data_IF_647984139183
#
_entry.id   IF_647984139183
#
_cell.length_a   1.000
_cell.length_b   1.000
_cell.length_c   1.000
_cell.angle_alpha   90.00
_cell.angle_beta   90.00
_cell.angle_gamma   90.00
#
_symmetry.space_group_name_H-M   'P 1'
#
loop_
_entity.id
_entity.type
_entity.pdbx_description
1 polymer ?
#
# COMPACT_ATOMS: atom_id res chain seq x y z
N UNK A 1 4.47 -13.64 -0.97
CA UNK A 1 3.52 -13.56 -1.44
C UNK A 1 2.70 -12.53 -1.29
N UNK A 2 2.40 -12.06 -2.35
CA UNK A 2 1.37 -10.87 -2.56
C UNK A 2 -0.22 -10.72 -3.34
N UNK A 3 -0.75 -10.21 -2.26
CA UNK A 3 -2.91 -10.00 -2.80
C UNK A 3 -2.79 -8.41 -3.34
N UNK A 4 -3.07 -8.74 -4.72
CA UNK A 4 -3.43 -7.20 -4.58
C UNK A 4 -5.07 -7.38 -5.06
N UNK A 5 -5.53 -6.20 -4.34
CA UNK A 5 -7.10 -6.35 -3.87
C UNK A 5 -7.48 -4.75 -4.76
N UNK A 6 -8.75 -5.26 -4.49
CA UNK A 6 -9.42 -3.82 -5.59
C UNK A 6 -9.39 -3.12 -4.35
N UNK A 7 -9.75 -1.77 -4.89
CA UNK A 7 -9.85 -0.46 -3.98
C UNK A 7 -11.51 -0.53 -3.18
N UNK A 8 -11.66 0.21 -1.77
CA UNK A 8 -12.59 0.55 -1.15
C UNK A 8 -12.58 -0.47 0.06
N UNK A 9 -13.90 -0.60 0.61
CA UNK A 9 -13.94 -1.38 2.18
C UNK A 9 -14.84 -2.88 1.99
N UNK A 10 -14.91 -3.13 1.15
CA UNK A 10 -15.93 -4.47 0.95
C UNK A 10 -14.67 -5.65 1.79
N UNK A 11 -16.00 -6.50 2.14
CA UNK A 11 -15.55 -8.08 2.64
C UNK A 11 -14.69 -8.37 2.67
N UNK A 12 -14.53 -8.83 1.34
CA UNK A 12 -13.27 -9.59 0.73
C UNK A 12 -12.17 -8.70 0.94
N UNK A 13 -12.01 -7.11 0.42
CA UNK A 13 -10.55 -6.24 0.75
C UNK A 13 -10.67 -6.50 2.32
N UNK A 14 -10.75 -6.36 3.15
CA UNK A 14 -11.06 -6.53 4.57
C UNK A 14 -10.62 -7.44 5.04
N UNK A 15 -11.18 -8.68 4.59
CA UNK A 15 -10.78 -9.95 4.89
C UNK A 15 -9.20 -10.23 5.00
N UNK A 16 -9.00 -10.21 3.46
CA UNK A 16 -7.53 -10.16 2.70
C UNK A 16 -6.83 -9.45 3.93
N UNK A 17 -6.69 -8.18 3.69
CA UNK A 17 -5.83 -6.82 4.62
C UNK A 17 -5.91 -7.63 6.04
N UNK A 18 -7.07 -8.24 6.95
CA UNK A 18 -6.93 -9.00 7.85
C UNK A 18 -5.70 -9.96 8.43
N UNK A 19 -5.82 -10.85 7.63
CA UNK A 19 -4.80 -12.19 7.52
C UNK A 19 -3.72 -11.64 7.01
N UNK A 20 -3.27 -10.53 6.38
CA UNK A 20 -1.96 -10.29 5.90
C UNK A 20 -0.97 -10.20 6.89
N UNK A 21 0.41 -9.90 6.98
CA UNK A 21 1.75 -9.56 7.88
C UNK A 21 1.55 -8.35 8.15
N UNK A 22 1.60 -7.37 6.40
CA UNK A 22 1.86 -6.29 6.28
C UNK A 22 0.82 -5.04 5.07
N UNK A 23 0.13 -4.43 5.58
CA UNK A 23 -1.21 -3.96 4.62
C UNK A 23 -0.24 -2.45 3.70
N UNK A 24 -0.20 -2.76 2.83
CA UNK A 24 0.24 -1.48 1.80
C UNK A 24 -0.64 -0.57 0.98
N UNK A 25 -1.24 0.29 1.67
CA UNK A 25 -2.13 1.39 1.28
C UNK A 25 -1.66 2.48 0.06
N UNK A 26 -2.34 2.33 -0.63
CA UNK A 26 -1.89 3.37 -2.49
C UNK A 26 -2.76 4.07 -2.27
N UNK A 27 -2.40 5.50 -1.64
CA UNK A 27 -2.69 6.68 -1.99
C UNK A 27 -2.65 7.79 -3.42
N UNK A 28 -3.44 8.21 -4.08
CA UNK A 28 -2.95 9.08 -5.10
C UNK A 28 -3.31 11.03 -4.65
N UNK A 29 -3.19 12.04 -5.45
CA UNK A 29 -3.37 12.86 -5.12
C UNK A 29 -4.73 13.56 -4.89
N UNK A 30 -5.40 13.14 -5.77
CA UNK A 30 -7.00 12.81 -5.30
C UNK A 30 -7.55 13.14 -3.99
N UNK A 31 -9.04 13.71 -3.41
CA UNK A 31 -8.94 13.82 -2.40
C UNK A 31 -9.80 12.88 -2.14
N UNK A 32 -10.61 12.13 -3.13
CA UNK A 32 -11.19 10.82 -3.21
C UNK A 32 -10.66 9.59 -2.23
N UNK A 33 -9.18 9.51 -2.81
CA UNK A 33 -8.42 8.16 -2.97
C UNK A 33 -8.16 8.52 -1.59
N UNK A 34 -7.59 9.50 -0.97
CA UNK A 34 -7.32 9.88 0.83
C UNK A 34 -8.11 9.68 1.18
N UNK A 35 -9.55 9.96 1.06
CA UNK A 35 -10.68 9.50 1.84
C UNK A 35 -11.00 7.92 2.03
N UNK A 36 -10.89 7.16 0.64
CA UNK A 36 -11.06 6.15 0.78
C UNK A 36 -9.95 5.11 1.45
N UNK A 37 -8.34 5.42 1.29
CA UNK A 37 -7.71 5.11 2.00
C UNK A 37 -7.56 5.57 3.73
N UNK A 38 -8.53 6.60 4.21
CA UNK A 38 -8.44 6.50 5.37
C UNK A 38 -10.13 5.94 6.35
N UNK A 39 -11.16 5.52 5.41
CA UNK A 39 -11.73 4.97 5.35
C UNK A 39 -11.22 3.10 5.35
N UNK A 40 -10.66 2.77 4.82
CA UNK A 40 -10.07 1.69 5.07
C UNK A 40 -9.23 1.29 6.18
N UNK A 41 -8.43 2.12 6.41
CA UNK A 41 -7.80 1.94 8.05
C UNK A 41 -8.48 2.45 8.97
N UNK A 42 -9.50 3.21 8.86
CA UNK A 42 -10.35 3.32 10.45
C UNK A 42 -11.36 2.05 10.33
N UNK A 43 -11.64 1.04 9.42
CA UNK A 43 -12.28 0.22 9.34
C UNK A 43 -11.94 -1.19 9.17
N UNK A 44 -10.38 -1.49 8.92
CA UNK A 44 -9.55 -2.06 9.73
C UNK A 44 -9.17 -2.13 11.06
N UNK A 45 -8.98 -0.64 11.64
CA UNK A 45 -8.78 -0.74 13.00
C UNK A 45 -10.20 -1.16 13.98
N UNK A 46 -11.24 -0.93 13.34
CA UNK A 46 -12.26 -0.93 14.28
C UNK A 46 -12.91 -2.34 14.42
N UNK A 47 -13.10 -3.16 13.08
CA UNK A 47 -13.39 -4.62 12.68
C UNK A 47 -12.27 -5.45 13.06
N UNK A 48 -11.08 -5.31 12.53
CA UNK A 48 -9.90 -6.07 12.76
C UNK A 48 -9.01 -6.28 13.98
N UNK A 49 -8.76 -5.06 14.45
CA UNK A 49 -7.55 -4.44 15.44
C UNK A 49 -6.80 -4.26 14.58
N UNK A 50 -6.35 -3.78 13.74
CA UNK A 50 -5.19 -3.78 12.96
C UNK A 50 -4.49 -2.05 13.02
N UNK A 51 -3.22 -1.97 13.60
CA UNK A 51 -2.54 -0.95 13.82
C UNK A 51 -1.50 -0.34 12.87
N UNK A 52 -1.52 -1.22 12.05
CA UNK A 52 -0.09 -0.86 11.26
C UNK A 52 -0.56 -0.44 9.77
N UNK A 53 -0.24 0.49 9.50
CA UNK A 53 -0.63 0.63 8.18
C UNK A 53 0.68 1.15 7.32
N UNK A 54 1.10 1.06 5.94
CA UNK A 54 2.20 1.65 5.28
C UNK A 54 1.64 2.36 4.27
N UNK A 55 1.93 3.40 3.59
CA UNK A 55 1.52 4.06 2.71
C UNK A 55 2.55 4.62 1.91
N UNK A 56 1.80 4.16 0.21
CA UNK A 56 2.95 4.58 -0.95
C UNK A 56 1.61 5.91 -1.55
N UNK A 57 2.39 6.92 -1.74
CA UNK A 57 1.52 8.41 -2.53
C UNK A 57 2.29 7.51 -4.21
N UNK A 58 0.87 7.45 -4.79
CA UNK A 58 0.96 7.48 -6.49
C UNK A 58 0.76 8.46 -7.50
N UNK A 59 1.38 8.68 -8.65
CA UNK A 59 1.01 9.60 -9.46
C UNK A 59 1.14 11.14 -8.65
N UNK A 60 2.28 11.13 -7.83
CA UNK A 60 2.79 12.54 -7.62
C UNK A 60 3.98 13.12 -8.75
N UNK A 61 4.27 14.47 -8.82
CA UNK A 61 5.06 15.31 -9.63
C UNK A 61 6.39 15.42 -8.97
N UNK A 62 6.60 15.05 -7.41
CA UNK A 62 7.59 15.09 -6.48
C UNK A 62 7.47 14.31 -5.43
N UNK A 63 8.62 14.37 -4.92
CA UNK A 63 8.78 13.83 -3.51
C UNK A 63 8.28 14.31 -2.02
N UNK A 64 8.66 15.70 -2.94
CA UNK A 64 7.87 16.90 -2.15
C UNK A 64 6.31 17.03 -1.48
N UNK A 65 5.64 16.77 -2.59
CA UNK A 65 4.10 16.66 -2.88
C UNK A 65 3.92 15.34 -1.99
N UNK A 66 4.47 14.44 -2.88
CA UNK A 66 4.55 12.63 -1.65
C UNK A 66 4.17 12.90 -0.40
N UNK A 67 5.35 13.76 0.35
CA UNK A 67 5.33 14.07 1.57
C UNK A 67 4.55 15.08 2.41
N UNK A 68 4.15 15.60 1.73
CA UNK A 68 3.03 16.31 2.15
C UNK A 68 1.42 15.92 2.25
N UNK A 69 1.57 15.34 1.14
CA UNK A 69 0.19 14.69 0.89
C UNK A 69 0.32 13.45 1.87
N UNK A 70 1.01 12.71 2.40
CA UNK A 70 0.94 11.59 3.69
C UNK A 70 1.30 12.67 4.66
N UNK A 71 1.46 13.21 5.15
CA UNK A 71 1.79 14.15 6.40
C UNK A 71 -0.02 14.58 6.99
N UNK A 72 -0.77 15.09 5.60
CA UNK A 72 -1.83 15.49 5.71
C UNK A 72 -2.95 13.83 6.35
N UNK A 73 -2.64 12.79 5.61
CA UNK A 73 -3.26 11.59 5.82
C UNK A 73 -3.62 10.87 7.24
N UNK A 74 -1.44 11.24 7.77
CA UNK A 74 -1.13 10.91 8.78
C UNK A 74 -1.78 11.76 10.10
N UNK A 75 -2.07 13.20 9.89
CA UNK A 75 -2.49 14.02 10.77
C UNK A 75 -4.08 13.55 11.04
N UNK A 76 -4.49 12.93 10.11
CA UNK A 76 -6.26 12.90 10.51
C UNK A 76 -5.93 11.51 10.95
N UNK A 77 -5.41 10.66 10.96
CA UNK A 77 -5.27 8.88 11.62
C UNK A 77 -4.76 9.29 12.83
N UNK A 78 -3.56 10.43 13.06
CA UNK A 78 -3.31 10.45 14.70
C UNK A 78 -4.35 11.36 15.22
N UNK A 79 -5.30 11.92 14.80
CA UNK A 79 -6.31 12.30 15.41
C UNK A 79 -7.59 11.60 16.00
N UNK A 80 -7.50 11.01 15.18
CA UNK A 80 -9.28 10.16 15.14
C UNK A 80 -8.97 8.55 15.17
N UNK A 81 -7.86 8.24 15.22
CA UNK A 81 -7.79 7.00 15.53
C UNK A 81 -6.27 6.74 16.37
N UNK A 82 -6.50 6.58 17.74
CA UNK A 82 -5.60 6.46 18.73
C UNK A 82 -5.03 4.75 18.62
N UNK A 83 -3.39 4.88 18.61
CA UNK A 83 -2.87 3.81 18.42
C UNK A 83 -2.94 3.06 17.07
N UNK A 84 -3.44 3.91 16.45
CA UNK A 84 -2.80 3.46 14.76
C UNK A 84 -1.65 4.07 14.53
N UNK A 85 -0.73 3.55 13.88
CA UNK A 85 0.47 3.81 12.95
C UNK A 85 0.38 3.35 11.63
N UNK A 86 0.94 4.93 11.31
CA UNK A 86 0.20 4.77 9.55
C UNK A 86 1.92 5.55 8.99
N UNK A 87 2.83 4.41 8.61
CA UNK A 87 4.28 4.93 8.32
C UNK A 87 4.36 5.26 6.10
N UNK A 88 5.41 6.03 6.09
CA UNK A 88 5.31 6.27 5.08
C UNK A 88 6.36 5.38 4.23
N UNK A 89 6.10 4.50 3.06
CA UNK A 89 6.76 3.44 2.48
C UNK A 89 7.53 4.07 1.45
N UNK A 90 6.98 5.47 0.92
CA UNK A 90 7.64 5.98 -0.51
C UNK A 90 6.38 6.89 -1.16
N UNK A 91 6.81 6.92 -2.66
CA UNK A 91 6.20 7.13 -3.83
C UNK A 91 6.42 6.69 -5.13
N UNK A 92 5.59 7.21 -5.84
CA UNK A 92 5.66 6.77 -7.21
C UNK A 92 5.23 7.77 -8.44
N UNK A 93 6.52 8.32 -8.97
CA UNK A 93 5.88 9.79 -9.86
C UNK A 93 4.67 9.36 -10.88
N UNK A 94 4.42 10.46 -11.12
CA UNK A 94 3.54 10.17 -12.95
C UNK A 94 4.43 10.23 -13.87
N UNK A 95 4.12 9.23 -14.71
CA UNK A 95 4.75 9.58 -16.15
C UNK A 95 3.69 8.67 -17.40
N UNK A 96 3.98 9.47 -18.51
CA UNK A 96 3.36 9.01 -19.56
C UNK A 96 3.81 7.57 -19.98
N UNK A 97 4.84 6.83 -19.61
CA UNK A 97 5.58 5.90 -19.79
C UNK A 97 3.95 4.79 -19.58
N UNK A 98 3.54 5.05 -18.55
CA UNK A 98 2.91 3.91 -17.81
C UNK A 98 1.44 4.05 -18.78
N UNK A 99 0.83 4.74 -18.90
CA UNK A 99 -0.55 4.71 -19.86
C UNK A 99 0.40 4.05 -21.55
N UNK A 100 0.98 4.29 -22.19
CA UNK A 100 1.76 4.09 -23.09
C UNK A 100 1.99 2.48 -23.02
N UNK A 101 2.58 2.34 -21.90
CA UNK A 101 2.69 0.21 -21.74
C UNK A 101 1.67 -0.09 -20.88
N UNK A 102 0.73 0.55 -20.64
CA UNK A 102 -0.97 -0.13 -20.44
C UNK A 102 -1.36 -0.40 -22.06
N UNK A 103 -1.66 0.19 -22.55
CA UNK A 103 -2.19 0.71 -24.11
C UNK A 103 -1.47 -1.08 -25.13
N UNK A 104 -0.35 -1.22 -24.60
CA UNK A 104 0.30 -2.00 -24.99
C UNK A 104 0.44 -3.59 -24.32
N UNK A 105 -0.43 -3.67 -23.18
CA UNK A 105 -0.66 -4.32 -22.53
C UNK A 105 0.67 -5.18 -21.76
N UNK A 106 1.64 -4.63 -21.48
CA UNK A 106 2.74 -4.92 -21.41
C UNK A 106 3.16 -4.32 -19.48
N UNK A 107 4.07 -4.48 -18.48
CA UNK A 107 4.35 -3.99 -17.54
C UNK A 107 5.48 -2.86 -18.17
N UNK A 108 5.38 -1.35 -17.92
CA UNK A 108 5.78 -0.65 -18.18
C UNK A 108 7.53 -0.81 -17.45
N UNK A 109 8.04 -1.45 -16.27
CA UNK A 109 9.03 -1.77 -15.82
C UNK A 109 10.00 -2.90 -17.03
N UNK A 110 9.41 -3.38 -17.75
CA UNK A 110 9.84 -4.40 -18.69
C UNK A 110 10.32 -3.08 -19.87
N UNK A 111 8.79 -2.40 -20.32
CA UNK A 111 9.64 -1.55 -21.76
C UNK A 111 10.15 -0.64 -21.93
N UNK A 112 10.21 0.07 -20.13
CA UNK A 112 10.92 1.53 -19.89
C UNK A 112 11.95 1.20 -18.75
N UNK A 113 12.84 0.52 -18.40
CA UNK A 113 13.38 -0.02 -17.20
C UNK A 113 14.24 1.21 -16.76
N UNK A 114 14.53 2.15 -17.46
CA UNK A 114 15.11 3.48 -17.04
C UNK A 114 14.29 4.70 -16.36
N UNK A 115 12.75 4.27 -17.05
CA UNK A 115 12.09 5.56 -16.69
C UNK A 115 12.03 5.92 -15.45
N UNK A 116 11.54 6.94 -14.87
CA UNK A 116 11.84 7.56 -13.49
C UNK A 116 10.19 7.12 -12.80
N UNK A 117 9.42 6.38 -12.72
CA UNK A 117 8.48 5.69 -12.64
C UNK A 117 9.16 3.95 -11.99
N UNK A 118 9.56 3.65 -13.11
CA UNK A 118 10.42 2.35 -12.58
C UNK A 118 11.54 2.28 -11.89
N UNK A 119 12.42 3.14 -11.87
CA UNK A 119 13.19 3.53 -10.72
C UNK A 119 12.67 4.02 -8.68
N UNK A 120 11.46 4.84 -9.25
CA UNK A 120 10.32 4.37 -8.01
C UNK A 120 10.02 3.25 -7.43
N UNK A 121 9.75 2.29 -8.15
CA UNK A 121 8.80 0.86 -7.64
C UNK A 121 10.31 0.18 -7.59
N UNK A 122 11.50 0.26 -8.42
CA UNK A 122 12.57 -0.47 -8.27
C UNK A 122 13.25 0.05 -6.52
N UNK A 123 13.26 1.11 -5.80
CA UNK A 123 13.68 1.85 -5.01
C UNK A 123 12.27 1.13 -3.32
N UNK A 124 11.15 1.08 -3.94
CA UNK A 124 10.28 0.42 -3.28
C UNK A 124 10.25 -0.73 -2.92
N UNK A 125 10.69 -1.83 -4.00
CA UNK A 125 10.66 -2.91 -4.00
C UNK A 125 12.24 -3.32 -3.14
N UNK A 126 13.38 -2.58 -3.08
CA UNK A 126 14.47 -2.74 -2.62
C UNK A 126 13.96 -2.73 -1.25
N UNK A 127 13.28 -1.65 -0.66
CA UNK A 127 13.76 -0.95 0.71
C UNK A 127 12.47 -2.41 1.45
N UNK A 128 11.38 -2.78 0.55
CA UNK A 128 10.67 -3.90 1.28
C UNK A 128 11.55 -5.19 1.22
N UNK A 129 12.37 -5.21 0.49
CA UNK A 129 13.65 -6.74 0.66
C UNK A 129 14.49 -6.62 2.40
N UNK A 130 14.83 -5.18 2.03
CA UNK A 130 15.95 -4.90 3.03
C UNK A 130 15.48 -4.84 4.59
N UNK A 131 14.00 -4.18 4.73
CA UNK A 131 13.21 -4.13 5.65
C UNK A 131 12.54 -6.14 6.33
N UNK A 132 12.61 -6.41 5.57
CA UNK A 132 12.24 -7.94 5.87
C UNK A 132 13.30 -8.85 7.21
N UNK A 133 11.88 -9.19 7.64
CA UNK A 133 12.67 -9.89 9.06
C UNK A 133 13.13 -11.24 8.24
N UNK A 134 14.14 -11.93 8.06
CA UNK A 134 14.10 -13.47 7.97
C UNK A 134 13.46 -14.39 9.16
N UNK A 135 11.97 -14.41 8.13
CA UNK A 135 11.22 -15.50 8.50
C UNK A 135 10.88 -16.53 7.30
N UNK A 136 11.22 -18.22 7.68
CA UNK A 136 11.14 -18.72 6.64
C UNK A 136 9.68 -18.64 5.84
N UNK A 137 9.77 -19.01 4.64
CA UNK A 137 8.46 -18.52 3.60
C UNK A 137 7.36 -19.80 3.83
N UNK A 138 7.74 -20.98 4.35
CA UNK A 138 7.13 -21.72 4.85
C UNK A 138 6.32 -20.89 6.05
N UNK A 139 6.58 -20.71 6.99
CA UNK A 139 6.17 -20.08 8.14
C UNK A 139 5.23 -19.18 8.26
N UNK A 140 5.37 -17.88 6.89
CA UNK A 140 4.72 -16.78 6.71
C UNK A 140 3.62 -16.98 5.81
N UNK A 141 3.30 -18.34 5.04
CA UNK A 141 2.37 -18.95 4.23
C UNK A 141 1.21 -20.00 5.24
N UNK A 142 2.20 -20.30 6.24
CA UNK A 142 1.34 -20.95 7.27
C UNK A 142 0.85 -20.35 8.05
N UNK A 143 1.50 -19.32 8.54
CA UNK A 143 0.29 -18.12 9.61
C UNK A 143 -0.26 -17.68 8.84
N UNK A 144 -0.20 -17.18 7.04
CA UNK A 144 -1.52 -16.34 6.37
C UNK A 144 -2.71 -17.50 6.35
N UNK A 145 -2.78 -18.56 6.27
CA UNK A 145 -3.58 -19.43 5.47
C UNK A 145 -4.66 -19.79 7.10
N UNK A 146 -3.28 -20.18 8.51
CA UNK A 146 -4.17 -20.07 9.28
C UNK A 146 -4.89 -18.83 9.93
N UNK A 147 -4.51 -17.85 10.18
CA UNK A 147 -5.46 -16.75 10.11
C UNK A 147 -6.54 -16.73 9.40
N UNK A 148 -6.08 -16.40 7.97
CA UNK A 148 -7.27 -16.29 6.99
C UNK A 148 -8.30 -17.39 7.24
N UNK A 149 -8.50 -18.50 8.07
CA UNK A 149 -9.31 -20.04 8.01
C UNK A 149 -10.29 -19.80 9.22
N UNK A 150 -9.37 -18.76 10.35
CA UNK A 150 -9.68 -18.93 11.76
C UNK A 150 -10.60 -17.56 12.29
N UNK A 151 -10.81 -16.82 11.22
CA UNK A 151 -11.89 -15.30 11.25
C UNK A 151 -13.20 -16.50 10.60
N UNK A 152 -13.87 -16.97 11.53
CA UNK A 152 -15.47 -16.71 11.28
C UNK A 152 -16.47 -16.32 12.90
#
# INVERSE_FOLDING_TARGET
>A
LIFDTGAGISTNVTYFCSAAHEIILVATTEPTSLTDVYALIKTLYIKHAQQYFRVIINSVNSEAEAQLIFRNLAAVADRFLPNVSVEYLGYILSDSVVTKAVRQQKAFSELYPHSKVTQCINQLAQKLIDERQPVSDEEQSTLFWRTAFTVQ
#
